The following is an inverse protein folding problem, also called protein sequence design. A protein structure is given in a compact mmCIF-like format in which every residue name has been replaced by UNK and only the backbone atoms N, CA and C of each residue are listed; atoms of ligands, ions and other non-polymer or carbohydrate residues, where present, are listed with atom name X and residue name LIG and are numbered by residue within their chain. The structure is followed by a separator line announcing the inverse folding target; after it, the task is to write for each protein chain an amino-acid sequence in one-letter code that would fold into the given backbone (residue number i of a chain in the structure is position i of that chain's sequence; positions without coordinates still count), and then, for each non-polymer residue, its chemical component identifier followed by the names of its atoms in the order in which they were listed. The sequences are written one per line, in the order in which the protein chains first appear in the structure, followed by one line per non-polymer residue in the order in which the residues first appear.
data_IF_857308543608
#
_entry.id   IF_857308543608
#
_cell.length_a   1.000
_cell.length_b   1.000
_cell.length_c   1.000
_cell.angle_alpha   90.00
_cell.angle_beta   90.00
_cell.angle_gamma   90.00
#
_symmetry.space_group_name_H-M   'P 1'
#
loop_
_entity.id
_entity.type
_entity.pdbx_description
1 polymer ?
#
# COMPACT_ATOMS: atom_id res chain seq x y z
N UNK A 1 13.19 22.66 -1.16
CA UNK A 1 12.58 22.06 0.03
C UNK A 1 12.87 20.67 0.18
N UNK A 2 13.45 19.81 0.40
CA UNK A 2 13.30 18.32 0.38
C UNK A 2 11.82 18.20 0.85
N UNK A 3 10.71 17.44 0.32
CA UNK A 3 9.41 16.99 0.45
C UNK A 3 9.83 15.91 1.34
N UNK A 4 9.86 15.98 2.55
CA UNK A 4 10.02 15.18 4.06
C UNK A 4 9.03 13.85 3.80
N UNK A 5 9.44 12.84 3.05
CA UNK A 5 9.13 11.86 3.03
C UNK A 5 8.93 10.95 4.54
N UNK A 6 7.63 10.20 4.55
CA UNK A 6 7.39 9.57 5.75
C UNK A 6 8.28 8.57 5.77
N UNK A 7 8.70 8.01 6.63
CA UNK A 7 10.05 6.72 6.51
C UNK A 7 8.92 5.65 6.80
N UNK A 8 7.84 4.96 7.15
CA UNK A 8 6.73 4.36 6.97
C UNK A 8 5.58 4.87 7.17
N UNK A 9 4.77 3.78 6.28
CA UNK A 9 3.10 4.37 6.14
C UNK A 9 2.45 2.76 5.91
N UNK A 10 1.30 2.94 6.79
CA UNK A 10 0.37 1.86 6.63
C UNK A 10 -0.71 1.82 5.65
N UNK A 11 -0.71 1.18 4.85
CA UNK A 11 -1.88 1.76 3.38
C UNK A 11 -3.09 0.25 3.41
N UNK A 12 -4.20 1.23 3.64
CA UNK A 12 -5.46 0.36 4.06
C UNK A 12 -6.04 0.66 2.44
N UNK A 13 -7.12 -0.25 2.20
CA UNK A 13 -7.96 -1.04 0.91
C UNK A 13 -8.38 0.39 -0.49
N UNK A 14 -8.52 1.73 0.82
CA UNK A 14 -8.86 3.11 0.19
C UNK A 14 -7.79 3.76 -0.35
N UNK A 15 -6.26 3.28 -0.24
CA UNK A 15 -5.39 3.78 -0.89
C UNK A 15 -5.22 3.27 -1.78
N UNK A 16 -5.34 1.70 -2.22
CA UNK A 16 -4.91 0.54 -3.42
C UNK A 16 -6.29 1.09 -4.47
N UNK A 17 -7.53 1.64 -4.06
CA UNK A 17 -8.81 1.98 -4.75
C UNK A 17 -8.69 3.34 -5.42
N UNK A 18 -8.31 3.64 -4.61
CA UNK A 18 -8.00 5.19 -5.11
C UNK A 18 -6.42 5.69 -6.21
N UNK A 19 -5.90 4.76 -6.43
CA UNK A 19 -4.59 4.68 -7.30
C UNK A 19 -3.44 5.57 -6.68
N UNK A 20 -3.25 5.86 -5.33
CA UNK A 20 -2.59 6.87 -4.45
C UNK A 20 -0.99 6.28 -4.66
N UNK A 21 -0.62 7.03 -4.80
CA UNK A 21 1.02 7.28 -5.43
C UNK A 21 2.26 7.29 -4.03
N UNK A 22 1.74 6.17 -3.49
CA UNK A 22 2.40 5.63 -1.68
C UNK A 22 3.90 6.33 -2.02
N UNK A 23 4.62 5.68 -3.28
CA UNK A 23 5.91 5.83 -3.16
C UNK A 23 6.41 7.63 -3.34
N UNK A 24 5.68 8.67 -3.35
CA UNK A 24 5.78 9.55 -3.33
C UNK A 24 6.10 10.41 -1.64
N UNK A 25 5.31 9.48 -0.70
CA UNK A 25 5.12 10.07 0.14
C UNK A 25 5.39 9.39 1.10
N UNK A 26 6.24 8.20 0.99
CA UNK A 26 6.89 7.25 1.66
C UNK A 26 7.82 6.38 1.22
N UNK A 27 9.28 5.74 2.56
CA UNK A 27 10.13 5.32 1.83
C UNK A 27 9.65 3.51 1.75
N UNK A 28 8.63 3.13 2.65
CA UNK A 28 8.46 1.98 3.26
C UNK A 28 6.48 2.12 3.07
N UNK A 29 6.15 1.40 2.64
CA UNK A 29 4.19 1.06 2.33
C UNK A 29 4.45 -0.17 3.39
N UNK A 30 3.14 -0.50 3.91
CA UNK A 30 3.25 -1.94 4.92
C UNK A 30 1.22 -1.94 4.40
N UNK A 31 0.97 -3.26 4.29
CA UNK A 31 -0.07 -3.64 4.66
C UNK A 31 -0.22 -5.08 5.30
N UNK A 32 -1.41 -5.35 5.75
CA UNK A 32 -1.62 -6.81 5.68
C UNK A 32 -2.72 -7.00 4.86
N UNK A 33 -2.26 -8.58 4.98
CA UNK A 33 -2.72 -9.50 3.43
C UNK A 33 -3.81 -9.32 2.85
N UNK A 34 -5.23 -9.47 4.30
CA UNK A 34 -6.28 -9.44 4.23
C UNK A 34 -7.14 -8.11 3.66
N UNK A 35 -6.37 -7.02 3.52
CA UNK A 35 -6.88 -5.96 2.94
C UNK A 35 -6.64 -5.74 1.91
N UNK A 36 -5.77 -6.67 0.96
CA UNK A 36 -5.33 -6.92 -0.62
C UNK A 36 -6.39 -8.07 -1.17
N UNK A 37 -6.55 -8.97 0.12
CA UNK A 37 -7.68 -9.74 0.10
C UNK A 37 -9.16 -9.63 -0.38
N UNK A 38 -9.35 -8.84 0.29
CA UNK A 38 -10.80 -7.84 0.21
C UNK A 38 -10.93 -7.07 -1.10
N UNK A 39 -10.13 -6.74 -1.85
CA UNK A 39 -10.15 -5.59 -2.99
C UNK A 39 -10.90 -7.05 -4.09
N UNK A 40 -11.78 -6.91 -4.60
CA UNK A 40 -12.70 -7.22 -5.62
C UNK A 40 -12.89 -6.48 -7.05
N UNK A 41 -12.29 -5.72 -7.11
CA UNK A 41 -12.30 -4.88 -7.97
C UNK A 41 -11.00 -4.88 -9.40
N UNK A 42 -11.11 -5.79 -10.06
CA UNK A 42 -10.13 -5.95 -11.43
C UNK A 42 -9.30 -5.24 -11.70
N UNK A 43 -9.64 -3.58 -11.78
CA UNK A 43 -8.92 -2.90 -12.44
C UNK A 43 -8.05 -2.49 -11.39
N UNK A 44 -8.16 -2.56 -9.83
CA UNK A 44 -7.54 -2.51 -8.86
C UNK A 44 -6.62 -3.80 -8.78
N UNK A 45 -6.94 -5.24 -9.12
CA UNK A 45 -6.40 -5.95 -8.76
C UNK A 45 -4.81 -6.30 -9.46
N UNK A 46 -5.58 -6.00 -11.47
CA UNK A 46 -4.31 -5.55 -12.04
C UNK A 46 -3.31 -4.15 -11.66
N UNK A 47 -3.60 -3.35 -10.99
CA UNK A 47 -2.87 -2.58 -10.98
C UNK A 47 -2.09 -2.64 -9.92
N UNK A 48 -1.98 -3.39 -8.36
CA UNK A 48 -1.27 -4.03 -7.69
C UNK A 48 -0.31 -5.07 -8.09
N UNK A 49 -0.66 -5.60 -8.65
CA UNK A 49 0.37 -6.56 -10.00
C UNK A 49 1.79 -6.31 -10.26
N UNK A 50 1.19 -4.49 -10.57
CA UNK A 50 2.56 -4.04 -11.71
C UNK A 50 3.37 -2.68 -11.24
N UNK A 51 2.86 -2.51 -9.56
CA UNK A 51 3.25 -1.91 -8.91
C UNK A 51 4.74 -1.05 -9.30
N UNK A 52 5.14 0.33 -9.38
CA UNK A 52 6.71 0.17 -9.38
C UNK A 52 7.53 0.68 -8.26
N UNK A 53 6.63 0.04 -7.20
CA UNK A 53 7.30 0.03 -5.85
C UNK A 53 6.97 -1.27 -4.97
N UNK A 54 7.59 -1.41 -3.96
CA UNK A 54 7.36 -2.92 -3.21
C UNK A 54 6.23 -2.42 -1.72
N UNK A 55 5.07 -3.26 -1.96
CA UNK A 55 4.25 -3.22 -0.40
C UNK A 55 4.65 -4.39 0.19
N UNK A 56 4.84 -4.30 1.64
CA UNK A 56 5.29 -5.25 2.95
C UNK A 56 4.39 -5.64 3.48
N UNK A 57 3.90 -6.79 3.06
CA UNK A 57 2.92 -7.84 3.68
C UNK A 57 3.82 -7.47 5.22
N UNK A 58 2.86 -7.28 6.44
CA UNK A 58 3.45 -7.60 7.52
C UNK A 58 1.95 -7.72 8.64
N UNK A 59 1.80 -8.76 9.60
CA UNK A 59 1.13 -9.42 10.18
C UNK A 59 1.17 -8.53 11.34
N UNK A 60 -0.04 -7.82 12.01
CA UNK A 60 0.34 -7.48 13.35
C UNK A 60 0.30 -8.41 14.56
N UNK A 61 1.26 -8.13 15.91
CA UNK A 61 1.52 -8.15 17.03
C UNK A 61 0.33 -9.00 17.81
N UNK A 62 0.28 -10.43 17.78
CA UNK A 62 -0.70 -11.11 19.00
C UNK A 62 -1.03 -10.55 20.01
N UNK A 63 -2.12 -9.15 20.25
CA UNK A 63 -2.15 -8.81 21.29
C UNK A 63 -2.52 -9.89 22.72
#
# INVERSE_FOLDING_TARGET
MKDKKISKLVADSAAFIRNAQMQDIADVVYTVRDVVDEIRDQATKQRLRVLPYEIKMMEPSPD
#
